data_IF_694748049446
#
_entry.id   IF_694748049446
#
_cell.length_a   1.000
_cell.length_b   1.000
_cell.length_c   1.000
_cell.angle_alpha   90.00
_cell.angle_beta   90.00
_cell.angle_gamma   90.00
#
_symmetry.space_group_name_H-M   'P 1'
#
loop_
_entity.id
_entity.type
_entity.pdbx_description
1 polymer ?
#
# COMPACT_ATOMS: atom_id res chain seq x y z
N UNK A 1 18.96 -3.97 8.95
CA UNK A 1 18.93 -5.49 9.19
C UNK A 1 17.64 -6.15 9.93
N UNK A 2 16.74 -5.46 10.05
CA UNK A 2 15.81 -6.44 11.08
C UNK A 2 14.23 -5.80 9.72
N UNK A 3 14.38 -5.03 9.10
CA UNK A 3 13.51 -4.49 8.14
C UNK A 3 13.88 -4.84 6.86
N UNK A 4 15.08 -5.13 6.35
CA UNK A 4 15.81 -6.11 4.96
C UNK A 4 14.94 -7.59 5.98
N UNK A 5 15.34 -8.65 6.42
CA UNK A 5 15.17 -9.87 6.39
C UNK A 5 13.54 -9.84 6.51
N UNK A 6 12.73 -8.87 7.08
CA UNK A 6 11.40 -8.97 7.11
C UNK A 6 10.97 -9.42 5.52
N UNK A 7 11.38 -8.15 4.91
CA UNK A 7 10.87 -8.17 3.69
C UNK A 7 10.83 -9.40 2.59
N UNK A 8 12.41 -10.18 2.98
CA UNK A 8 13.02 -11.00 1.86
C UNK A 8 12.09 -12.40 2.45
N UNK A 9 12.08 -12.49 4.33
CA UNK A 9 11.77 -13.54 4.30
C UNK A 9 10.01 -13.86 4.01
N UNK A 10 9.14 -13.07 4.39
CA UNK A 10 7.71 -13.08 4.32
C UNK A 10 7.51 -12.41 3.17
N UNK A 11 7.79 -11.21 2.12
CA UNK A 11 7.21 -10.97 1.16
C UNK A 11 7.85 -11.55 -0.24
N UNK A 12 9.23 -11.01 -0.17
CA UNK A 12 9.59 -11.44 -1.47
C UNK A 12 9.72 -13.44 -1.41
N UNK A 13 10.06 -13.77 -0.29
CA UNK A 13 9.33 -15.51 -0.21
C UNK A 13 7.85 -15.99 -1.25
N UNK A 14 6.90 -15.09 -0.38
CA UNK A 14 5.92 -15.58 -0.95
C UNK A 14 5.37 -14.86 -2.69
N UNK A 15 6.04 -14.23 -3.00
CA UNK A 15 5.93 -13.55 -4.63
C UNK A 15 6.77 -14.64 -5.49
N UNK A 16 7.71 -15.31 -4.86
CA UNK A 16 8.86 -16.16 -5.82
C UNK A 16 8.18 -17.61 -5.29
N UNK A 17 7.45 -17.82 -4.49
CA UNK A 17 6.68 -19.13 -4.23
C UNK A 17 5.55 -19.09 -5.14
N UNK A 18 4.35 -17.90 -4.85
CA UNK A 18 3.60 -17.83 -6.03
C UNK A 18 3.63 -18.20 -7.55
N UNK A 19 4.58 -17.28 -7.83
CA UNK A 19 5.52 -17.28 -9.14
C UNK A 19 6.13 -18.90 -9.70
N UNK A 20 6.50 -19.60 -8.34
CA UNK A 20 6.92 -21.10 -8.85
C UNK A 20 8.29 -21.11 -9.07
N UNK A 21 9.18 -19.73 -8.40
CA UNK A 21 10.63 -19.60 -8.98
C UNK A 21 11.61 -19.62 -7.75
N UNK A 22 12.60 -20.15 -7.75
CA UNK A 22 13.55 -19.89 -7.15
C UNK A 22 14.09 -18.43 -7.24
N UNK A 23 14.97 -18.01 -6.16
CA UNK A 23 15.70 -16.69 -6.26
C UNK A 23 16.29 -16.16 -7.59
N UNK A 24 17.47 -17.46 -7.87
CA UNK A 24 18.67 -17.52 -8.67
C UNK A 24 17.48 -17.36 -10.28
N UNK A 25 15.89 -17.90 -10.28
CA UNK A 25 15.40 -18.12 -11.34
C UNK A 25 14.78 -16.45 -11.64
N UNK A 26 14.25 -15.80 -10.53
CA UNK A 26 13.52 -14.51 -10.73
C UNK A 26 14.36 -13.59 -11.54
N UNK A 27 15.57 -13.30 -11.80
CA UNK A 27 15.75 -12.40 -12.30
C UNK A 27 16.45 -11.10 -11.32
N UNK A 28 15.61 -11.00 -10.25
CA UNK A 28 15.67 -10.15 -9.14
C UNK A 28 17.12 -9.98 -9.07
N UNK A 29 17.77 -8.42 -8.99
CA UNK A 29 19.19 -8.45 -8.73
C UNK A 29 19.27 -8.26 -7.56
N UNK A 30 20.56 -8.00 -6.75
CA UNK A 30 20.70 -7.41 -5.09
C UNK A 30 20.79 -6.20 -5.36
N UNK A 31 21.29 -5.25 -6.32
CA UNK A 31 20.68 -3.69 -6.23
C UNK A 31 19.43 -3.40 -6.40
N UNK A 32 18.27 -4.40 -7.38
CA UNK A 32 17.21 -4.23 -7.25
C UNK A 32 16.59 -4.20 -5.52
N UNK A 33 16.96 -5.26 -5.23
CA UNK A 33 16.19 -4.90 -3.88
C UNK A 33 16.93 -4.16 -3.04
N UNK A 34 17.78 -3.50 -3.01
CA UNK A 34 18.78 -2.21 -2.22
C UNK A 34 18.00 -1.32 -2.55
N UNK A 35 17.84 -1.14 -3.98
CA UNK A 35 16.69 0.20 -4.37
C UNK A 35 15.51 -0.14 -3.71
N UNK A 36 15.01 -0.86 -3.93
CA UNK A 36 13.30 -1.35 -3.36
C UNK A 36 13.50 -0.95 -1.50
N UNK A 37 14.06 -1.61 -0.95
CA UNK A 37 13.91 -1.38 0.38
C UNK A 37 14.63 0.28 0.68
N UNK A 38 15.36 0.94 0.18
CA UNK A 38 15.64 2.33 0.32
C UNK A 38 14.24 3.32 -0.30
N UNK A 39 13.64 3.17 -1.21
CA UNK A 39 12.60 3.60 -1.59
C UNK A 39 11.36 3.70 -0.33
N UNK A 40 11.21 2.19 0.37
CA UNK A 40 10.15 2.20 1.35
C UNK A 40 10.91 2.81 2.71
N UNK A 41 12.14 2.97 3.13
CA UNK A 41 13.10 3.61 4.60
C UNK A 41 12.77 5.22 3.91
N UNK A 42 13.01 5.81 3.09
CA UNK A 42 12.90 7.04 2.74
C UNK A 42 11.73 7.53 2.66
N UNK A 43 10.69 6.62 2.68
CA UNK A 43 9.44 6.85 2.63
C UNK A 43 8.86 7.28 1.46
N UNK A 44 9.32 7.26 -0.02
CA UNK A 44 9.36 7.42 -0.99
C UNK A 44 7.97 6.68 -1.41
N UNK A 45 8.05 5.48 -0.89
CA UNK A 45 6.43 4.71 -0.97
C UNK A 45 6.15 3.65 0.28
N UNK A 46 4.76 3.87 -0.01
CA UNK A 46 4.20 3.00 1.30
C UNK A 46 4.53 1.82 1.49
N UNK A 47 4.10 1.25 3.00
CA UNK A 47 4.30 -0.98 3.05
C UNK A 47 3.81 -1.24 1.62
N UNK A 48 2.11 -0.28 1.24
CA UNK A 48 1.01 -1.25 0.61
C UNK A 48 1.99 -0.89 -0.97
N UNK A 49 2.46 0.21 -1.51
CA UNK A 49 3.07 0.33 -2.57
C UNK A 49 4.27 -0.68 -2.63
N UNK A 50 4.65 -0.90 -1.69
CA UNK A 50 5.67 -1.64 -1.38
C UNK A 50 5.38 -3.25 -1.88
N UNK A 51 4.46 -4.03 -1.32
CA UNK A 51 3.90 -4.92 -1.36
C UNK A 51 3.15 -5.17 -3.41
N UNK A 52 2.97 -4.08 -3.60
CA UNK A 52 2.67 -3.99 -4.87
C UNK A 52 3.44 -4.12 -6.21
N UNK A 53 4.88 -3.16 -5.83
CA UNK A 53 5.86 -3.29 -6.68
C UNK A 53 6.97 -4.57 -6.05
N UNK A 54 6.93 -5.40 -5.59
CA UNK A 54 8.16 -6.88 -5.23
C UNK A 54 7.25 -7.51 -5.78
N UNK A 55 5.81 -7.48 -5.95
CA UNK A 55 5.05 -8.34 -6.75
C UNK A 55 5.31 -8.90 -8.36
N UNK A 56 5.77 -7.26 -8.97
CA UNK A 56 5.82 -6.67 -10.72
C UNK A 56 7.80 -7.36 -10.37
N UNK A 57 8.44 -7.66 -9.80
CA UNK A 57 9.82 -7.35 -9.85
C UNK A 57 10.31 -8.84 -10.70
N UNK A 58 9.71 -10.16 -9.97
CA UNK A 58 9.90 -11.44 -10.75
C UNK A 58 9.79 -10.73 -12.47
N UNK A 59 10.86 -11.94 -13.19
CA UNK A 59 11.22 -11.78 -14.76
C UNK A 59 11.05 -10.34 -15.18
N UNK A 60 11.05 -9.49 -14.55
CA UNK A 60 10.69 -8.12 -14.75
C UNK A 60 12.19 -7.11 -15.53
N UNK A 61 12.83 -6.96 -15.85
CA UNK A 61 14.28 -5.69 -16.67
C UNK A 61 13.97 -4.18 -16.02
N UNK A 62 12.74 -3.83 -15.64
CA UNK A 62 12.34 -3.06 -14.68
C UNK A 62 13.62 -2.82 -13.77
N UNK A 63 13.63 -1.58 -13.08
CA UNK A 63 14.12 -1.33 -11.62
C UNK A 63 12.81 -1.00 -11.01
N UNK A 64 12.84 -1.67 -9.85
CA UNK A 64 11.53 -1.00 -8.95
C UNK A 64 11.51 0.14 -8.74
N UNK A 65 12.32 1.29 -9.03
CA UNK A 65 12.13 2.37 -9.12
C UNK A 65 11.01 2.99 -9.85
N UNK A 66 11.29 2.18 -11.41
CA UNK A 66 10.81 2.36 -12.92
C UNK A 66 8.99 1.82 -12.45
N UNK A 67 8.96 0.91 -12.12
CA UNK A 67 7.76 -0.34 -11.49
C UNK A 67 6.74 0.72 -10.92
N UNK A 68 7.38 1.41 -9.62
CA UNK A 68 6.49 2.69 -8.86
C UNK A 68 5.86 3.15 -9.94
N UNK A 69 6.92 4.16 -10.65
CA UNK A 69 6.65 5.28 -11.57
C UNK A 69 5.36 5.02 -12.39
N UNK A 70 5.37 3.38 -13.28
CA UNK A 70 4.82 3.45 -14.14
C UNK A 70 3.34 3.15 -13.57
N UNK A 71 3.57 2.20 -12.28
CA UNK A 71 2.27 2.12 -11.44
C UNK A 71 1.56 3.44 -10.85
N UNK A 72 2.28 4.67 -10.95
CA UNK A 72 1.61 5.77 -10.21
C UNK A 72 2.08 5.46 -9.03
N UNK A 73 2.72 4.86 -8.46
CA UNK A 73 3.07 4.29 -7.11
C UNK A 73 3.81 5.69 -5.86
N UNK A 74 5.09 5.71 -6.81
CA UNK A 74 5.81 7.05 -6.18
C UNK A 74 5.04 8.25 -5.35
N UNK A 75 5.39 8.57 -4.25
CA UNK A 75 4.92 9.51 -3.15
C UNK A 75 3.39 9.05 -2.50
N UNK A 76 3.54 9.68 -1.47
CA UNK A 76 2.69 10.20 0.16
C UNK A 76 1.61 10.96 -0.79
N UNK A 77 0.24 10.32 -1.11
CA UNK A 77 -1.00 11.71 -1.23
C UNK A 77 -0.68 12.71 -0.53
N UNK A 78 -1.25 13.54 -0.42
CA UNK A 78 -1.07 14.92 0.22
C UNK A 78 -2.51 14.83 1.27
N UNK A 79 -2.52 15.46 2.16
CA UNK A 79 -3.79 15.53 3.01
C UNK A 79 -5.10 15.85 2.76
N UNK A 80 -4.88 16.91 1.71
CA UNK A 80 -6.00 16.85 0.81
C UNK A 80 -6.67 16.02 -0.11
N UNK A 81 -6.03 15.66 -0.74
CA UNK A 81 -6.34 14.20 -1.55
C UNK A 81 -7.02 12.63 -0.55
N UNK A 82 -6.32 12.75 0.48
CA UNK A 82 -6.78 11.88 1.80
C UNK A 82 -7.97 12.20 1.98
N UNK A 83 -8.43 13.02 2.17
CA UNK A 83 -9.68 14.04 2.32
C UNK A 83 -10.69 14.07 1.28
N UNK A 84 -10.37 14.34 0.57
CA UNK A 84 -11.41 14.23 -0.92
C UNK A 84 -11.84 12.44 -1.08
N UNK A 85 -10.46 11.72 -0.91
CA UNK A 85 -10.56 9.95 -1.16
C UNK A 85 -11.74 9.90 -0.16
N UNK A 86 -11.91 10.51 1.22
CA UNK A 86 -12.27 10.00 2.19
C UNK A 86 -13.81 10.48 2.43
N UNK A 87 -13.82 11.66 1.93
CA UNK A 87 -15.29 12.11 1.83
C UNK A 87 -15.89 11.12 0.87
N UNK A 88 -15.51 10.68 -0.60
CA UNK A 88 -16.02 9.49 -1.72
C UNK A 88 -16.38 8.70 -1.06
N UNK A 89 -15.45 8.23 -0.09
CA UNK A 89 -15.43 6.45 0.32
C UNK A 89 -17.31 6.66 1.56
N UNK A 90 -16.82 7.64 2.15
CA UNK A 90 -18.39 7.73 3.06
C UNK A 90 -19.43 8.01 2.42
N UNK A 91 -19.68 8.75 1.26
CA UNK A 91 -20.84 8.96 -0.02
C UNK A 91 -21.26 7.68 -0.47
N UNK A 92 -20.06 7.15 -0.74
CA UNK A 92 -20.31 5.62 -1.98
C UNK A 92 -20.91 4.27 -1.10
N UNK A 93 -20.60 4.86 0.30
CA UNK A 93 -20.61 3.58 1.11
C UNK A 93 -21.81 3.58 2.72
N UNK A 94 -23.22 4.49 2.26
CA UNK A 94 -23.73 4.59 3.38
C UNK A 94 -24.21 3.74 4.15
N UNK A 95 -23.75 2.35 3.88
CA UNK A 95 -24.19 1.32 4.98
C UNK A 95 -22.62 1.02 5.78
N UNK A 96 -21.57 1.46 5.28
CA UNK A 96 -20.71 1.25 6.41
C UNK A 96 -20.75 2.32 7.42
N UNK A 97 -21.19 3.66 6.89
CA UNK A 97 -21.53 4.65 8.05
C UNK A 97 -22.59 4.47 8.93
N UNK A 98 -23.76 3.87 8.44
CA UNK A 98 -24.55 3.26 9.29
C UNK A 98 -23.96 2.29 10.42
N UNK A 99 -23.94 1.05 9.79
CA UNK A 99 -22.63 0.41 10.55
C UNK A 99 -21.58 0.98 11.46
N UNK A 100 -21.00 2.15 11.37
CA UNK A 100 -20.06 2.49 12.05
C UNK A 100 -21.11 2.85 13.35
N UNK A 101 -22.05 3.83 13.05
CA UNK A 101 -22.56 4.66 13.91
C UNK A 101 -23.40 3.29 14.63
N UNK A 102 -23.82 2.18 14.38
CA UNK A 102 -23.93 1.20 15.48
C UNK A 102 -23.05 0.17 16.13
N UNK A 103 -21.79 0.92 15.89
CA UNK A 103 -20.26 0.28 16.91
C UNK A 103 -20.02 -0.77 16.65
N UNK A 104 -20.34 -1.17 14.80
CA UNK A 104 -19.89 -1.80 14.77
C UNK A 104 -18.14 -1.96 13.95
N UNK A 105 -17.42 -2.45 14.54
CA UNK A 105 -15.82 -1.81 14.74
C UNK A 105 -15.48 -2.29 13.46
N UNK A 106 -16.04 -3.04 12.18
CA UNK A 106 -15.49 -3.97 11.18
C UNK A 106 -15.93 -2.39 10.40
N UNK A 107 -16.53 -1.77 10.21
CA UNK A 107 -17.01 -0.77 9.46
C UNK A 107 -16.05 0.56 9.27
N UNK A 108 -14.83 1.26 10.13
CA UNK A 108 -14.13 1.66 10.24
C UNK A 108 -12.73 1.87 8.91
N UNK A 109 -12.60 -0.31 9.28
CA UNK A 109 -11.73 -0.50 8.64
C UNK A 109 -11.79 -0.83 6.90
N UNK A 110 -13.09 -0.93 6.91
CA UNK A 110 -13.77 -1.08 5.31
C UNK A 110 -13.58 0.03 4.95
N UNK A 111 -14.36 1.17 5.60
CA UNK A 111 -13.94 2.65 4.75
C UNK A 111 -12.84 3.01 4.95
N UNK A 112 -11.63 2.37 5.77
CA UNK A 112 -9.94 3.04 5.19
C UNK A 112 -9.71 2.35 4.49
N UNK A 113 -10.41 0.65 3.60
CA UNK A 113 -10.11 -0.18 2.65
C UNK A 113 -10.30 0.66 1.84
N UNK A 114 -11.70 1.45 1.26
CA UNK A 114 -11.88 2.05 0.50
C UNK A 114 -11.17 3.00 -0.35
N UNK A 115 -10.93 4.08 1.03
CA UNK A 115 -9.67 5.17 0.69
C UNK A 115 -8.36 4.82 0.17
N UNK A 116 -7.99 3.51 0.97
CA UNK A 116 -6.88 3.05 0.62
C UNK A 116 -7.01 2.58 -0.82
N UNK A 117 -8.29 1.94 -1.66
CA UNK A 117 -8.41 1.92 -2.89
C UNK A 117 -8.16 2.99 -3.66
N UNK A 118 -9.30 4.24 -3.29
CA UNK A 118 -9.09 5.48 -4.29
C UNK A 118 -7.93 5.76 -4.38
N UNK A 119 -7.22 6.13 -3.26
CA UNK A 119 -5.55 6.51 -3.56
C UNK A 119 -4.68 5.41 -3.97
N UNK A 120 -4.77 4.15 -4.29
CA UNK A 120 -4.21 3.36 -4.91
C UNK A 120 -2.96 2.63 -4.12
N UNK A 121 -3.26 2.71 -2.25
CA UNK A 121 -2.07 2.65 -1.37
C UNK A 121 -1.31 4.01 -1.44
N UNK A 122 -1.40 5.16 -1.73
CA UNK A 122 -0.37 6.02 -1.54
C UNK A 122 -1.25 6.66 0.03
N UNK A 123 -2.28 6.72 0.67
CA UNK A 123 -2.62 7.15 2.02
C UNK A 123 -2.34 6.59 3.02
N UNK A 124 -1.54 7.46 3.95
CA UNK A 124 -1.18 7.36 5.15
C UNK A 124 -2.23 6.11 5.85
N UNK A 125 -2.27 5.09 6.37
CA UNK A 125 -3.67 4.65 7.17
C UNK A 125 -4.03 5.55 8.34
N UNK A 126 -2.76 6.02 8.92
CA UNK A 126 -3.01 6.53 10.35
C UNK A 126 -3.56 7.43 10.13
N UNK A 127 -3.37 8.45 8.81
CA UNK A 127 -3.92 9.75 8.61
C UNK A 127 -5.26 9.58 8.00
N UNK A 128 -5.73 8.54 7.70
CA UNK A 128 -6.50 8.04 6.87
C UNK A 128 -7.75 7.46 8.13
N UNK A 129 -7.73 7.10 9.02
CA UNK A 129 -8.30 6.88 9.69
C UNK A 129 -8.88 7.46 10.68
N UNK A 130 -7.94 8.91 10.95
CA UNK A 130 -8.01 10.19 11.71
C UNK A 130 -9.09 11.07 11.10
N UNK A 131 -8.96 11.45 9.59
CA UNK A 131 -10.13 11.97 9.04
C UNK A 131 -11.29 11.46 8.53
N UNK A 132 -11.13 9.90 8.59
CA UNK A 132 -12.55 9.06 8.64
C UNK A 132 -13.47 9.51 9.68
N UNK A 133 -12.52 9.66 11.30
CA UNK A 133 -13.59 9.86 11.81
C UNK A 133 -14.39 11.26 12.51
N UNK A 134 -13.31 11.96 11.67
CA UNK A 134 -13.45 13.21 11.68
C UNK A 134 -14.88 13.76 10.98
N UNK A 135 -14.86 12.70 9.85
CA UNK A 135 -15.81 12.69 8.85
C UNK A 135 -17.22 12.14 9.20
N UNK A 136 -16.85 10.82 10.29
CA UNK A 136 -18.49 10.27 10.82
C UNK A 136 -18.83 10.91 12.20
N UNK A 137 -17.88 11.66 12.74
CA UNK A 137 -18.23 12.13 14.03
C UNK A 137 -18.67 14.08 14.28
N UNK A 138 -18.63 14.85 12.55
CA UNK A 138 -19.31 15.99 12.13
C UNK A 138 -20.89 15.19 12.32
#
# INVERSE_FOLDING_TARGET
PKFAAKWMRDELKRVLTYNKLDFAESGILADDLIEFLNMLLNKEITTKAGQRIIEQMPNNKQTPKQIAEELGLIGVVKDDEVQAAAKQAVEENPKAVDDYHNGEKGALNFLMGQVMRLTKGKADPRETVKILKELLEE
#
